data_IF_816850182988
#
_entry.id   IF_816850182988
#
_cell.length_a   1.000
_cell.length_b   1.000
_cell.length_c   1.000
_cell.angle_alpha   90.00
_cell.angle_beta   90.00
_cell.angle_gamma   90.00
#
_symmetry.space_group_name_H-M   'P 1'
#
loop_
_entity.id
_entity.type
_entity.pdbx_description
1 polymer ?
#
# COMPACT_ATOMS: atom_id res chain seq x y z
N UNK A 1 0.50 2.19 -57.84
CA UNK A 1 0.86 1.10 -57.01
C UNK A 1 1.61 1.82 -55.92
N UNK A 2 1.23 2.64 -54.61
CA UNK A 2 1.70 3.74 -53.76
C UNK A 2 1.32 3.66 -52.74
N UNK A 3 0.50 3.23 -52.57
CA UNK A 3 -0.50 3.17 -50.89
C UNK A 3 0.30 2.04 -49.98
N UNK A 4 0.85 0.96 -50.32
CA UNK A 4 0.66 -0.37 -49.25
C UNK A 4 2.35 -0.30 -48.78
N UNK A 5 3.07 0.80 -49.13
CA UNK A 5 3.91 1.14 -47.76
C UNK A 5 3.63 2.13 -46.77
N UNK A 6 3.38 3.07 -47.17
CA UNK A 6 2.64 3.44 -45.98
C UNK A 6 1.76 3.39 -45.18
N UNK A 7 1.13 2.55 -44.91
CA UNK A 7 -0.07 1.86 -44.94
C UNK A 7 0.70 0.81 -43.42
N UNK A 8 1.91 -0.35 -44.40
CA UNK A 8 2.50 -0.76 -43.47
C UNK A 8 3.46 -0.20 -42.65
N UNK A 9 4.15 0.97 -42.60
CA UNK A 9 4.81 2.31 -41.69
C UNK A 9 4.20 2.62 -41.02
N UNK A 10 2.59 2.75 -41.16
CA UNK A 10 1.88 3.18 -40.54
C UNK A 10 1.67 2.13 -38.50
N UNK A 11 1.08 1.27 -39.27
CA UNK A 11 1.35 0.04 -38.74
C UNK A 11 2.59 -0.39 -37.59
N UNK A 12 3.86 -0.50 -38.58
CA UNK A 12 4.58 -0.60 -37.71
C UNK A 12 5.36 0.42 -36.63
N UNK A 13 4.89 1.68 -36.71
CA UNK A 13 4.42 3.18 -36.26
C UNK A 13 3.82 2.74 -34.81
N UNK A 14 2.25 2.09 -34.73
CA UNK A 14 1.45 2.18 -34.32
C UNK A 14 1.85 0.75 -33.79
N UNK A 15 2.56 -0.13 -34.06
CA UNK A 15 2.94 -1.57 -33.20
C UNK A 15 4.26 -1.17 -31.85
N UNK A 16 5.41 -0.36 -32.71
CA UNK A 16 6.11 0.48 -32.07
C UNK A 16 5.60 1.49 -31.05
N UNK A 17 4.60 2.18 -31.10
CA UNK A 17 4.68 3.12 -29.65
C UNK A 17 3.48 2.09 -28.51
N UNK A 18 2.96 0.94 -29.18
CA UNK A 18 2.26 -0.12 -28.14
C UNK A 18 3.54 -0.51 -27.13
N UNK A 19 4.14 -1.29 -27.97
CA UNK A 19 5.07 -1.87 -27.02
C UNK A 19 6.09 -0.73 -26.37
N UNK A 20 6.58 0.13 -27.03
CA UNK A 20 7.11 1.46 -26.01
C UNK A 20 6.27 1.65 -24.81
N UNK A 21 4.83 1.75 -24.90
CA UNK A 21 4.23 2.07 -23.90
C UNK A 21 4.11 0.77 -23.04
N UNK A 22 4.21 -0.22 -23.41
CA UNK A 22 3.88 -1.12 -22.46
C UNK A 22 5.09 -1.45 -21.45
N UNK A 23 6.56 -1.15 -22.26
CA UNK A 23 7.62 -1.28 -21.78
C UNK A 23 8.02 0.13 -20.67
N UNK A 24 7.26 0.85 -20.97
CA UNK A 24 7.21 2.08 -19.59
C UNK A 24 6.61 1.91 -19.03
N UNK A 25 5.27 1.21 -19.07
CA UNK A 25 4.25 0.80 -18.09
C UNK A 25 4.91 0.11 -16.76
N UNK A 26 5.91 -1.27 -17.75
CA UNK A 26 6.12 -2.39 -17.12
C UNK A 26 7.57 -1.36 -16.05
N UNK A 27 8.36 -1.22 -16.62
CA UNK A 27 9.79 -0.15 -15.63
C UNK A 27 9.04 0.39 -15.01
N UNK A 28 7.73 1.26 -14.85
CA UNK A 28 7.52 2.29 -13.62
C UNK A 28 6.96 1.28 -12.79
N UNK A 29 6.48 0.25 -12.51
CA UNK A 29 5.44 -0.90 -12.24
C UNK A 29 6.71 -1.46 -10.91
N UNK A 30 8.31 -1.92 -11.96
CA UNK A 30 8.94 -2.53 -11.54
C UNK A 30 9.52 -1.46 -10.70
N UNK A 31 10.39 -0.45 -10.91
CA UNK A 31 10.62 0.78 -10.13
C UNK A 31 10.01 0.77 -8.65
N UNK A 32 8.67 1.65 -9.32
CA UNK A 32 7.92 1.90 -7.68
C UNK A 32 7.52 0.11 -6.91
N UNK A 33 7.66 -0.73 -7.27
CA UNK A 33 7.66 -1.92 -6.26
C UNK A 33 8.92 -2.09 -5.89
N UNK A 34 10.51 -2.15 -6.90
CA UNK A 34 11.81 -2.08 -6.37
C UNK A 34 12.11 -0.74 -4.87
N UNK A 35 11.49 0.30 -5.05
CA UNK A 35 11.50 1.42 -4.37
C UNK A 35 10.76 1.51 -3.31
N UNK A 36 9.86 0.28 -2.67
CA UNK A 36 8.96 0.16 -1.60
C UNK A 36 9.34 -0.64 -1.09
N UNK A 37 10.31 -1.72 -1.90
CA UNK A 37 11.23 -2.74 -1.09
C UNK A 37 12.37 -1.94 -0.33
N UNK A 38 12.80 -1.45 -1.01
CA UNK A 38 14.22 -0.53 -0.58
C UNK A 38 13.92 0.06 0.27
N UNK A 39 12.77 0.79 0.41
CA UNK A 39 12.48 1.67 1.75
C UNK A 39 12.38 0.87 3.03
N UNK A 40 11.97 -0.31 2.94
CA UNK A 40 11.65 -1.73 3.99
C UNK A 40 13.19 -2.03 4.10
N UNK A 41 14.13 -2.22 3.27
CA UNK A 41 15.26 -2.76 3.29
C UNK A 41 16.42 -1.92 2.94
N UNK A 42 16.49 -1.39 3.78
CA UNK A 42 17.96 -0.29 3.98
C UNK A 42 18.73 -1.71 4.31
N UNK A 43 19.77 -2.48 3.62
CA UNK A 43 20.73 -2.89 4.45
C UNK A 43 21.29 -2.64 5.18
N UNK A 44 21.93 -3.15 6.29
CA UNK A 44 22.45 -2.79 7.08
C UNK A 44 24.23 -2.58 6.54
N UNK A 45 24.68 -1.28 5.81
CA UNK A 45 26.12 -1.47 6.27
C UNK A 45 26.94 -1.13 7.60
N UNK A 46 27.70 -2.16 7.56
CA UNK A 46 28.75 -2.00 8.73
C UNK A 46 29.12 -1.06 8.96
N UNK A 47 29.38 -0.44 7.79
CA UNK A 47 30.12 1.16 8.25
C UNK A 47 29.63 2.41 8.51
N UNK A 48 27.94 2.67 8.00
CA UNK A 48 26.80 3.67 8.58
C UNK A 48 26.77 3.59 9.70
N UNK A 49 26.73 2.16 10.53
CA UNK A 49 25.89 2.04 11.76
C UNK A 49 27.19 2.19 13.00
N UNK A 50 28.89 2.07 12.90
CA UNK A 50 29.47 3.22 13.31
C UNK A 50 29.21 4.49 13.95
N UNK A 51 28.44 5.12 12.62
CA UNK A 51 28.50 6.65 12.72
C UNK A 51 27.13 7.01 13.22
N UNK A 52 26.32 5.99 13.48
CA UNK A 52 24.68 6.49 14.22
C UNK A 52 24.97 5.80 15.51
N UNK A 53 24.86 6.29 16.82
CA UNK A 53 24.35 6.00 17.88
C UNK A 53 23.06 5.40 18.55
N UNK A 54 23.13 4.33 17.59
CA UNK A 54 22.60 3.59 17.73
C UNK A 54 21.51 3.36 19.49
N UNK A 55 20.93 4.34 19.29
CA UNK A 55 19.76 4.57 20.57
C UNK A 55 18.45 3.33 19.90
N UNK A 56 18.88 1.93 19.97
CA UNK A 56 17.87 0.52 20.44
C UNK A 56 17.88 1.06 21.60
N UNK A 57 16.65 1.87 21.69
CA UNK A 57 14.98 1.41 22.37
C UNK A 57 14.87 -0.50 22.69
N UNK A 58 15.67 -0.74 23.12
CA UNK A 58 15.23 -2.05 23.18
C UNK A 58 13.83 -2.50 24.76
N UNK A 59 12.18 -1.84 23.38
CA UNK A 59 11.68 -1.69 23.96
C UNK A 59 11.13 -3.28 24.98
N UNK A 60 11.30 -3.82 26.00
CA UNK A 60 11.06 -4.91 26.92
C UNK A 60 9.34 -4.70 26.53
N UNK A 61 9.06 -5.39 25.51
CA UNK A 61 7.30 -5.68 26.04
C UNK A 61 7.06 -5.87 27.27
N UNK A 62 6.73 -4.12 27.57
CA UNK A 62 5.69 -4.04 28.71
C UNK A 62 4.64 -4.52 28.26
N UNK A 63 3.64 -4.95 29.35
CA UNK A 63 2.54 -5.45 28.83
C UNK A 63 1.08 -4.56 28.35
N UNK A 64 1.35 -3.60 27.86
CA UNK A 64 1.49 -2.22 26.76
C UNK A 64 1.01 -2.90 25.69
N UNK A 65 1.64 -3.82 25.13
CA UNK A 65 1.40 -4.57 23.60
C UNK A 65 0.65 -5.04 23.37
N UNK A 66 0.43 -5.91 24.40
CA UNK A 66 -1.02 -7.07 24.25
C UNK A 66 -2.55 -5.82 24.21
N UNK A 67 -2.43 -4.77 25.42
CA UNK A 67 -3.29 -4.25 25.23
C UNK A 67 -3.61 -3.19 24.24
N UNK A 68 -2.46 -2.60 23.22
CA UNK A 68 -2.52 -2.29 22.29
C UNK A 68 -3.08 -2.89 20.95
N UNK A 69 -2.84 -4.23 20.57
CA UNK A 69 -3.64 -5.54 20.19
C UNK A 69 -4.98 -5.68 20.48
N UNK A 70 -5.44 -5.79 21.96
CA UNK A 70 -6.49 -5.76 22.23
C UNK A 70 -7.73 -4.34 22.39
N UNK A 71 -7.04 -3.30 22.23
CA UNK A 71 -8.01 -2.20 21.93
C UNK A 71 -7.93 -2.13 20.76
N UNK A 72 -6.89 -2.73 19.26
CA UNK A 72 -7.40 -2.03 18.24
C UNK A 72 -8.23 -4.01 17.78
N UNK A 73 -8.67 -4.72 18.37
CA UNK A 73 -9.30 -5.67 17.97
C UNK A 73 -11.20 -5.43 18.72
N UNK A 74 -10.89 -4.81 19.81
CA UNK A 74 -11.85 -3.67 20.40
C UNK A 74 -12.54 -3.01 19.48
N UNK A 75 -11.54 -2.15 18.93
CA UNK A 75 -12.22 -0.81 17.82
C UNK A 75 -12.68 -1.26 16.70
N UNK A 76 -11.94 -2.41 16.49
CA UNK A 76 -12.73 -2.94 14.65
C UNK A 76 -14.18 -4.03 14.94
N UNK A 77 -14.35 -4.76 16.49
CA UNK A 77 -15.24 -5.02 16.59
C UNK A 77 -16.81 -3.75 17.27
N UNK A 78 -16.36 -2.84 17.89
CA UNK A 78 -17.31 -1.74 18.21
C UNK A 78 -17.33 -0.97 17.15
N UNK A 79 -16.63 -0.16 16.26
CA UNK A 79 -16.79 0.27 14.97
C UNK A 79 -17.62 0.02 14.53
N UNK A 80 -18.08 -0.90 14.36
CA UNK A 80 -19.38 -2.56 13.12
C UNK A 80 -18.59 -2.28 11.57
N UNK A 81 -17.03 -1.90 11.55
CA UNK A 81 -17.10 -2.21 10.11
C UNK A 81 -17.21 -3.43 9.39
N UNK A 82 -17.63 -2.37 8.22
CA UNK A 82 -18.10 -3.68 6.95
C UNK A 82 -17.25 -4.97 6.91
N UNK A 83 -17.65 -6.02 6.38
CA UNK A 83 -17.24 -7.39 5.75
C UNK A 83 -15.85 -6.31 4.90
N UNK A 84 -16.25 -5.59 4.28
CA UNK A 84 -15.38 -5.66 3.03
C UNK A 84 -14.39 -3.94 3.15
N UNK A 85 -15.05 -3.37 4.83
CA UNK A 85 -14.06 -2.21 5.01
C UNK A 85 -12.88 -3.51 5.72
N UNK A 86 -13.34 -3.99 6.67
CA UNK A 86 -12.18 -5.17 7.42
C UNK A 86 -11.27 -5.68 6.30
N UNK A 87 -12.16 -6.15 5.32
CA UNK A 87 -11.12 -7.27 4.28
C UNK A 87 -10.03 -5.93 3.51
N UNK A 88 -10.35 -4.92 3.09
CA UNK A 88 -9.71 -3.57 2.83
C UNK A 88 -8.25 -3.63 3.32
N UNK A 89 -8.78 -3.41 4.63
CA UNK A 89 -7.82 -3.16 5.71
C UNK A 89 -6.88 -4.65 6.05
N UNK A 90 -7.45 -5.57 5.98
CA UNK A 90 -6.46 -6.84 5.83
C UNK A 90 -5.37 -7.04 5.04
N UNK A 91 -6.11 -6.63 3.98
CA UNK A 91 -5.06 -6.95 2.52
C UNK A 91 -4.07 -5.98 2.02
N UNK A 92 -4.61 -4.22 2.92
CA UNK A 92 -3.92 -3.35 2.92
C UNK A 92 -2.65 -3.29 3.67
N UNK A 93 -2.75 -4.08 5.24
CA UNK A 93 -1.69 -3.59 5.96
C UNK A 93 -1.28 -4.74 6.40
N UNK A 94 -2.05 -5.74 6.36
CA UNK A 94 -1.40 -7.77 6.80
C UNK A 94 -0.84 -7.64 5.77
N UNK A 95 -1.59 -7.65 4.50
CA UNK A 95 -1.19 -8.54 3.27
C UNK A 95 -0.08 -7.55 2.25
N UNK A 96 -0.03 -6.53 2.78
CA UNK A 96 0.76 -5.95 1.71
C UNK A 96 0.47 -5.00 0.38
N UNK A 97 -0.45 -5.58 -0.30
CA UNK A 97 -1.21 -5.63 -1.35
C UNK A 97 -1.38 -3.73 -1.77
N UNK A 98 -1.04 -3.58 -3.17
CA UNK A 98 -1.74 -2.31 -3.83
C UNK A 98 -3.33 -2.23 -4.04
N UNK A 99 -3.25 -1.11 -3.78
CA UNK A 99 -5.33 -0.87 -3.74
C UNK A 99 -5.82 -1.66 -5.40
N UNK A 100 -4.43 -1.66 -6.30
CA UNK A 100 -5.04 -2.15 -7.81
C UNK A 100 -4.97 -3.70 -7.54
N UNK A 101 -4.09 -4.76 -6.46
CA UNK A 101 -4.36 -6.13 -6.48
C UNK A 101 -5.69 -6.08 -5.62
N UNK A 102 -6.22 -5.33 -4.96
CA UNK A 102 -7.17 -5.31 -3.72
C UNK A 102 -8.18 -4.99 -4.70
N UNK A 103 -8.37 -4.32 -6.10
CA UNK A 103 -9.98 -4.30 -6.35
C UNK A 103 -9.58 -5.31 -7.26
N UNK A 104 -8.79 -5.88 -7.86
CA UNK A 104 -8.84 -7.09 -8.57
C UNK A 104 -9.32 -8.22 -7.69
N UNK A 105 -9.25 -8.44 -6.35
CA UNK A 105 -8.88 -9.30 -6.11
C UNK A 105 -10.75 -9.80 -5.13
N UNK A 106 -10.97 -8.24 -5.09
CA UNK A 106 -12.50 -7.89 -4.45
C UNK A 106 -13.63 -7.34 -5.36
N UNK A 107 -13.16 -7.36 -7.19
CA UNK A 107 -13.86 -7.05 -8.03
C UNK A 107 -14.92 -6.03 -8.55
N UNK A 108 -13.97 -4.73 -7.64
CA UNK A 108 -14.05 -3.90 -7.90
C UNK A 108 -13.25 -2.72 -7.99
N UNK A 109 -13.60 -1.38 -8.32
CA UNK A 109 -12.50 -0.59 -8.73
C UNK A 109 -11.85 0.22 -7.64
N UNK A 110 -10.46 0.49 -8.41
CA UNK A 110 -9.24 0.89 -7.35
C UNK A 110 -9.82 2.52 -6.75
N UNK A 111 -10.29 2.86 -6.87
CA UNK A 111 -11.03 3.97 -6.56
C UNK A 111 -12.08 3.86 -5.45
N UNK A 112 -13.10 2.76 -5.80
CA UNK A 112 -13.93 2.38 -4.60
C UNK A 112 -13.05 1.91 -3.50
N UNK A 113 -12.10 1.16 -3.76
CA UNK A 113 -10.94 0.40 -2.91
C UNK A 113 -10.15 1.70 -1.82
N UNK A 114 -9.72 2.82 -2.58
CA UNK A 114 -9.08 3.69 -1.96
C UNK A 114 -9.93 4.86 -1.01
N UNK A 115 -11.42 5.15 -2.07
CA UNK A 115 -12.09 5.95 -0.85
C UNK A 115 -12.90 4.67 0.09
N UNK A 116 -12.62 3.59 0.59
CA UNK A 116 -13.54 3.11 1.44
C UNK A 116 -12.49 3.12 2.34
N UNK A 117 -10.94 2.58 1.79
CA UNK A 117 -9.77 2.86 2.90
C UNK A 117 -9.83 4.21 3.53
N UNK A 118 -9.81 5.41 3.12
CA UNK A 118 -9.72 6.36 3.92
C UNK A 118 -11.01 6.98 4.66
N UNK A 119 -12.72 6.33 3.79
CA UNK A 119 -13.42 6.65 4.93
C UNK A 119 -13.18 5.71 6.27
N UNK A 120 -12.86 4.57 6.31
CA UNK A 120 -12.52 3.35 7.36
C UNK A 120 -11.69 3.93 8.22
N UNK A 121 -10.36 4.74 7.87
CA UNK A 121 -9.42 5.11 8.24
C UNK A 121 -9.84 6.32 9.30
N UNK A 122 -10.81 7.21 8.65
CA UNK A 122 -11.28 8.64 9.07
C UNK A 122 -12.13 7.52 10.83
N UNK A 123 -13.32 7.06 10.41
CA UNK A 123 -13.83 6.34 11.48
C UNK A 123 -12.89 5.70 12.57
N UNK A 124 -11.71 4.99 12.41
CA UNK A 124 -11.23 4.67 13.22
C UNK A 124 -10.16 6.12 14.45
N UNK A 125 -9.90 6.70 13.71
CA UNK A 125 -8.94 8.05 13.76
C UNK A 125 -10.39 8.70 14.88
N UNK A 126 -11.42 8.84 14.41
CA UNK A 126 -12.52 9.55 14.87
C UNK A 126 -12.78 9.16 16.11
N UNK A 127 -13.14 7.58 16.57
CA UNK A 127 -12.99 6.87 17.52
C UNK A 127 -11.99 6.74 18.32
N UNK A 128 -10.75 6.70 18.05
CA UNK A 128 -9.34 6.99 19.28
C UNK A 128 -9.41 8.47 19.77
N UNK A 129 -10.12 9.25 18.86
CA UNK A 129 -9.86 10.78 19.40
C UNK A 129 -11.34 10.41 20.33
N UNK A 130 -12.55 10.02 20.06
CA UNK A 130 -13.39 10.16 20.93
C UNK A 130 -13.40 9.33 22.29
N UNK A 131 -12.18 8.16 22.47
CA UNK A 131 -12.49 7.35 23.05
C UNK A 131 -10.71 6.97 24.35
N UNK A 132 -9.87 8.08 23.54
CA UNK A 132 -8.79 7.66 24.24
C UNK A 132 -8.32 9.88 24.82
N UNK A 133 -8.84 10.68 24.16
CA UNK A 133 -8.58 11.96 24.88
C UNK A 133 -9.54 12.14 26.30
N UNK A 134 -10.11 11.29 27.24
CA UNK A 134 -10.61 11.70 28.07
C UNK A 134 -9.52 10.80 29.53
N UNK A 135 -8.51 10.39 29.04
CA UNK A 135 -7.55 9.62 30.19
C UNK A 135 -6.48 10.74 30.57
N UNK A 136 -6.56 11.56 30.25
CA UNK A 136 -5.40 12.33 30.80
C UNK A 136 -6.14 13.65 31.75
#
# INVERSE_FOLDING_TARGET
MRNGNKDNEAVEKAFSSYVKTCLRHSSRDYFRKMLHHSAHTTLLDERKIRNYSLSVSIYLPSLLQVEDKQAILQIINELNLSPVEKKILYLKYVRDQTDKDIANSLGITRQAVSKTKAHTLIKIKSYFNSHFQIRN
#
